data_IF_548453424494
#
_entry.id   IF_548453424494
#
_cell.length_a   1.000
_cell.length_b   1.000
_cell.length_c   1.000
_cell.angle_alpha   90.00
_cell.angle_beta   90.00
_cell.angle_gamma   90.00
#
_symmetry.space_group_name_H-M   'P 1'
#
loop_
_entity.id
_entity.type
_entity.pdbx_description
1 polymer ?
#
# COMPACT_ATOMS: atom_id res chain seq x y z
N UNK A 1 7.07 17.15 -20.31
CA UNK A 1 6.08 16.98 -19.08
C UNK A 1 6.66 15.63 -18.54
N UNK A 2 6.57 15.53 -17.15
CA UNK A 2 7.52 14.70 -16.24
C UNK A 2 6.00 13.64 -16.19
N UNK A 3 5.84 12.44 -16.58
CA UNK A 3 4.49 11.31 -16.70
C UNK A 3 4.44 11.13 -15.18
N UNK A 4 5.12 11.19 -13.92
CA UNK A 4 4.94 10.95 -13.01
C UNK A 4 6.29 11.79 -11.78
N UNK A 5 5.29 11.61 -10.70
CA UNK A 5 6.47 12.29 -9.86
C UNK A 5 6.50 11.42 -8.22
N UNK A 6 7.78 11.65 -7.84
CA UNK A 6 8.24 10.93 -6.54
C UNK A 6 8.61 11.95 -5.66
N UNK A 7 8.08 11.84 -4.59
CA UNK A 7 8.09 12.41 -3.18
C UNK A 7 8.25 11.39 -2.00
N UNK A 8 9.42 11.86 -1.69
CA UNK A 8 10.70 11.24 -0.50
C UNK A 8 10.06 11.90 0.59
N UNK A 9 9.63 11.39 1.34
CA UNK A 9 9.39 11.96 2.61
C UNK A 9 9.99 11.42 4.31
N UNK A 10 11.33 11.77 4.27
CA UNK A 10 11.94 11.27 5.35
C UNK A 10 11.66 11.23 6.90
N UNK A 11 11.21 12.05 7.39
CA UNK A 11 10.51 12.23 8.10
C UNK A 11 9.46 10.81 8.90
N UNK A 12 8.78 10.92 7.75
CA UNK A 12 7.68 9.54 8.40
C UNK A 12 8.21 8.40 7.44
N UNK A 13 9.20 8.19 6.87
CA UNK A 13 10.04 7.08 6.25
C UNK A 13 9.22 6.58 5.33
N UNK A 14 8.55 7.32 4.62
CA UNK A 14 7.31 7.19 3.13
C UNK A 14 7.61 7.94 2.07
N UNK A 15 7.32 6.93 0.88
CA UNK A 15 7.64 7.36 -0.60
C UNK A 15 6.22 7.96 -1.31
N UNK A 16 6.11 8.76 -1.54
CA UNK A 16 4.49 9.56 -2.58
C UNK A 16 4.93 9.38 -4.11
N UNK A 17 4.56 8.84 -4.55
CA UNK A 17 4.40 8.23 -6.01
C UNK A 17 3.54 8.47 -6.94
N UNK A 18 2.98 9.18 -7.70
CA UNK A 18 1.75 10.02 -8.42
C UNK A 18 2.26 9.39 -9.45
N UNK A 19 1.46 8.84 -10.61
CA UNK A 19 1.15 8.89 -12.09
C UNK A 19 0.42 9.88 -12.50
N UNK A 20 0.91 10.94 -13.47
CA UNK A 20 0.62 11.62 -13.75
C UNK A 20 0.23 12.41 -15.61
N UNK A 21 0.81 10.89 -16.00
CA UNK A 21 1.16 10.58 -18.08
C UNK A 21 0.40 9.22 -17.97
N UNK A 22 0.71 9.31 -19.26
CA UNK A 22 0.63 7.48 -19.61
C UNK A 22 2.25 7.12 -19.97
N UNK A 23 2.23 6.11 -18.52
CA UNK A 23 3.53 5.70 -18.35
C UNK A 23 2.65 3.78 -18.61
N UNK A 24 3.78 3.82 -19.17
CA UNK A 24 3.89 1.84 -18.99
C UNK A 24 4.31 1.04 -17.62
N UNK A 25 3.86 0.25 -17.09
CA UNK A 25 4.23 -0.67 -16.24
C UNK A 25 5.50 -0.86 -16.09
N UNK A 26 6.26 -1.69 -17.24
CA UNK A 26 7.44 -1.65 -17.29
C UNK A 26 8.37 -0.85 -17.12
N UNK A 27 8.35 0.95 -18.06
CA UNK A 27 9.11 1.54 -17.47
C UNK A 27 8.55 2.25 -16.02
N UNK A 28 7.25 2.45 -15.62
CA UNK A 28 7.49 2.37 -14.02
C UNK A 28 8.23 1.77 -12.78
N UNK A 29 8.33 0.38 -13.51
CA UNK A 29 8.91 -0.91 -12.31
C UNK A 29 10.57 -0.56 -12.78
N UNK A 30 11.30 -0.41 -13.60
CA UNK A 30 12.31 0.10 -14.12
C UNK A 30 12.87 1.65 -13.20
N UNK A 31 12.21 2.40 -13.39
CA UNK A 31 12.09 3.64 -12.67
C UNK A 31 12.15 3.39 -11.45
N UNK A 32 11.49 2.85 -10.60
CA UNK A 32 11.34 2.61 -9.07
C UNK A 32 12.39 1.30 -8.61
N UNK A 33 12.80 0.43 -9.59
CA UNK A 33 14.09 -0.70 -9.33
C UNK A 33 15.48 0.53 -9.36
N UNK A 34 15.36 1.45 -9.99
CA UNK A 34 16.91 2.00 -10.30
C UNK A 34 16.57 3.29 -8.91
N UNK A 35 15.63 4.03 -8.76
CA UNK A 35 15.33 4.26 -7.15
C UNK A 35 15.95 3.62 -6.31
N UNK A 36 15.39 2.33 -6.01
CA UNK A 36 15.56 1.51 -4.60
C UNK A 36 16.86 1.27 -5.21
N UNK A 37 17.67 1.30 -6.47
CA UNK A 37 19.14 0.60 -6.11
C UNK A 37 20.30 2.39 -5.86
N UNK A 38 19.96 3.26 -6.07
CA UNK A 38 20.34 4.23 -5.70
C UNK A 38 20.07 4.58 -4.10
N UNK A 39 18.87 4.46 -3.53
CA UNK A 39 18.81 4.20 -2.32
C UNK A 39 18.09 3.26 -1.46
N UNK A 40 18.46 1.95 -1.40
CA UNK A 40 18.27 0.61 -0.97
C UNK A 40 17.76 0.98 0.07
N UNK A 41 17.76 2.08 1.15
CA UNK A 41 16.75 2.15 2.12
C UNK A 41 15.02 2.35 2.01
N UNK A 42 14.99 2.71 0.96
CA UNK A 42 13.95 2.98 0.40
C UNK A 42 12.76 1.82 0.64
N UNK A 43 13.39 0.67 0.24
CA UNK A 43 12.82 -0.78 -0.22
C UNK A 43 12.25 -0.99 1.23
N UNK A 44 12.54 -0.37 2.21
CA UNK A 44 12.07 -0.61 3.44
C UNK A 44 10.93 0.50 4.08
N UNK A 45 11.11 1.08 3.45
CA UNK A 45 10.28 2.40 3.69
C UNK A 45 8.58 2.12 3.13
N UNK A 46 7.63 2.77 3.55
CA UNK A 46 6.31 2.96 3.28
C UNK A 46 6.02 3.25 2.09
N UNK A 47 5.34 2.74 1.16
CA UNK A 47 4.99 3.51 -0.45
C UNK A 47 3.48 3.76 -0.53
N UNK A 48 3.07 4.59 -1.32
CA UNK A 48 1.64 5.08 -1.45
C UNK A 48 1.99 5.35 -2.95
N UNK A 49 1.38 4.52 -3.90
CA UNK A 49 1.61 4.48 -5.04
C UNK A 49 0.09 5.15 -5.91
N UNK A 50 -0.60 6.55 -6.18
CA UNK A 50 -1.49 6.73 -6.85
C UNK A 50 -1.16 6.49 -8.53
N UNK A 51 -1.65 5.12 -8.77
CA UNK A 51 -1.33 5.06 -9.94
C UNK A 51 -3.50 5.57 -10.83
N UNK A 52 -3.39 6.34 -11.41
CA UNK A 52 -4.85 6.72 -11.88
C UNK A 52 -5.53 6.35 -12.82
N UNK A 53 -6.95 5.98 -12.38
CA UNK A 53 -7.82 5.14 -13.14
C UNK A 53 -7.75 3.57 -13.53
N UNK A 54 -6.61 3.40 -14.29
CA UNK A 54 -5.73 2.24 -14.49
C UNK A 54 -4.64 1.98 -14.25
N UNK A 55 -4.22 0.69 -13.90
CA UNK A 55 -3.40 0.78 -13.86
C UNK A 55 -2.50 0.58 -14.59
N UNK A 56 -1.24 0.65 -15.32
CA UNK A 56 -0.88 0.30 -16.57
C UNK A 56 -0.57 -1.15 -16.76
N UNK A 57 -0.62 -1.64 -18.37
CA UNK A 57 -0.45 -3.31 -18.39
C UNK A 57 0.43 -4.39 -17.90
N UNK A 58 0.48 -4.31 -16.23
CA UNK A 58 1.63 -5.04 -15.45
C UNK A 58 1.60 -6.25 -15.67
N UNK A 59 2.37 -6.90 -16.17
CA UNK A 59 2.83 -8.11 -16.34
C UNK A 59 3.10 -8.61 -14.93
N UNK A 60 3.09 -10.22 -14.70
CA UNK A 60 3.23 -10.85 -13.67
C UNK A 60 4.77 -10.81 -13.92
N UNK A 61 5.56 -10.75 -14.67
CA UNK A 61 7.23 -10.50 -15.08
C UNK A 61 7.50 -8.93 -13.98
N UNK A 62 6.71 -8.11 -14.41
CA UNK A 62 7.08 -6.61 -14.12
C UNK A 62 6.77 -6.98 -12.43
N UNK A 63 6.24 -7.66 -11.70
CA UNK A 63 5.62 -7.70 -10.22
C UNK A 63 7.17 -8.71 -9.25
N UNK A 64 7.43 -9.54 -10.34
CA UNK A 64 8.35 -10.67 -9.93
C UNK A 64 9.86 -9.16 -10.25
N UNK A 65 9.97 -8.75 -10.71
CA UNK A 65 11.26 -7.51 -11.21
C UNK A 65 11.48 -6.86 -9.80
N UNK A 66 10.26 -6.28 -9.84
CA UNK A 66 9.93 -5.24 -8.31
C UNK A 66 9.83 -6.07 -7.17
N UNK A 67 9.31 -7.47 -6.62
CA UNK A 67 9.45 -8.24 -5.62
C UNK A 67 10.95 -8.20 -5.40
N UNK A 68 11.86 -8.86 -6.22
CA UNK A 68 13.07 -9.21 -6.11
C UNK A 68 13.91 -7.78 -5.54
N UNK A 69 13.97 -6.28 -5.45
CA UNK A 69 14.50 -5.90 -4.96
C UNK A 69 13.86 -5.33 -4.08
N UNK A 70 12.36 -5.44 -3.55
CA UNK A 70 12.34 -4.89 -2.13
C UNK A 70 12.19 -6.34 -1.06
N UNK A 71 12.19 -7.54 -1.69
CA UNK A 71 12.90 -8.29 -0.47
C UNK A 71 14.30 -8.47 0.41
N UNK A 72 14.96 -7.67 -0.55
CA UNK A 72 16.45 -7.36 0.46
C UNK A 72 15.99 -6.13 1.41
N UNK A 73 15.18 -5.96 1.21
CA UNK A 73 14.57 -4.95 2.79
C UNK A 73 14.99 -5.69 3.98
N UNK A 74 15.45 -5.79 5.15
CA UNK A 74 15.45 -5.86 6.24
C UNK A 74 14.32 -5.45 7.15
N UNK A 75 13.53 -5.95 8.51
CA UNK A 75 12.64 -5.31 8.98
C UNK A 75 12.72 -4.28 9.67
N UNK A 76 11.96 -3.40 10.01
CA UNK A 76 10.72 -3.73 9.82
C UNK A 76 9.15 -3.95 8.56
N UNK A 77 8.08 -4.98 8.82
CA UNK A 77 7.28 -5.08 7.77
C UNK A 77 7.21 -3.32 7.05
N UNK A 78 7.24 -3.46 5.94
CA UNK A 78 6.53 -1.70 5.04
C UNK A 78 5.24 -2.62 4.55
N UNK A 79 4.86 -0.91 4.31
CA UNK A 79 3.27 -1.08 3.86
C UNK A 79 3.43 -0.69 1.96
N UNK A 80 2.31 -1.31 1.25
CA UNK A 80 2.58 -0.29 0.10
C UNK A 80 0.97 -0.16 0.00
N UNK A 81 0.87 0.86 -0.54
CA UNK A 81 -0.85 1.36 -0.19
C UNK A 81 -1.04 1.84 -2.34
N UNK A 82 -1.96 1.27 -2.96
CA UNK A 82 -2.51 1.54 -4.34
C UNK A 82 -3.28 2.48 -4.02
N UNK A 83 -3.25 3.74 -4.86
CA UNK A 83 -4.62 4.95 -5.04
C UNK A 83 -4.99 3.73 -6.07
N UNK A 84 -6.34 3.74 -6.15
CA UNK A 84 -6.67 3.88 -7.19
C UNK A 84 -8.06 3.14 -7.29
N UNK A 85 -9.15 3.21 -8.17
CA UNK A 85 -10.63 2.80 -8.14
C UNK A 85 -10.70 1.67 -9.41
N UNK A 86 -9.46 0.86 -9.87
CA UNK A 86 -9.31 -0.44 -10.27
C UNK A 86 -9.90 -1.36 -9.04
N UNK A 87 -11.28 -2.13 -9.60
CA UNK A 87 -11.77 -3.58 -8.66
C UNK A 87 -10.64 -4.65 -8.54
N UNK A 88 -10.00 -4.98 -10.01
CA UNK A 88 -8.90 -5.94 -10.38
C UNK A 88 -7.70 -5.80 -8.55
N UNK A 89 -7.72 -4.36 -8.48
CA UNK A 89 -6.03 -4.26 -7.95
C UNK A 89 -5.65 -4.77 -6.09
N UNK A 90 -7.41 -4.77 -5.22
CA UNK A 90 -7.25 -5.68 -4.76
C UNK A 90 -6.73 -7.27 -4.21
N UNK A 91 -7.00 -8.11 -5.72
CA UNK A 91 -6.77 -9.07 -5.56
C UNK A 91 -5.93 -9.56 -5.44
N UNK A 92 -4.93 -8.54 -6.52
CA UNK A 92 -3.00 -8.48 -6.64
C UNK A 92 -2.37 -8.18 -5.91
N UNK A 93 -3.06 -7.28 -5.06
CA UNK A 93 -2.22 -7.03 -3.69
C UNK A 93 -2.53 -8.07 -2.92
N UNK A 94 -2.88 -8.96 -2.83
CA UNK A 94 -2.89 -10.10 -2.32
C UNK A 94 -2.09 -10.94 -2.62
N UNK A 95 -1.79 -10.97 -4.17
CA UNK A 95 -1.02 -11.64 -4.88
C UNK A 95 0.77 -11.38 -4.71
N UNK A 96 0.96 -10.02 -4.39
CA UNK A 96 2.00 -9.37 -4.37
C UNK A 96 2.45 -9.77 -2.56
N UNK A 97 1.61 -9.67 -2.18
CA UNK A 97 1.62 -9.59 -0.16
C UNK A 97 2.56 -11.31 -0.42
N UNK A 98 2.72 -12.21 -1.28
CA UNK A 98 3.25 -13.32 -1.15
C UNK A 98 4.42 -13.43 -1.84
N UNK A 99 4.45 -12.22 -2.81
CA UNK A 99 5.78 -12.29 -3.68
C UNK A 99 6.75 -11.32 -3.10
N UNK A 100 5.98 -10.06 -2.20
CA UNK A 100 7.32 -9.26 -1.46
C UNK A 100 7.70 -9.44 -0.04
N UNK A 101 7.47 -10.79 0.39
CA UNK A 101 7.92 -11.54 1.70
C UNK A 101 7.81 -10.76 3.04
N UNK A 102 8.12 -9.76 3.10
CA UNK A 102 8.01 -8.51 4.43
C UNK A 102 7.36 -7.68 4.17
N UNK A 103 6.43 -7.20 3.15
CA UNK A 103 5.65 -6.22 2.55
C UNK A 103 4.28 -6.67 2.43
N UNK A 104 3.19 -5.78 3.00
CA UNK A 104 1.76 -5.85 2.56
C UNK A 104 1.17 -4.78 2.03
N UNK A 105 0.56 -5.09 1.05
CA UNK A 105 -0.38 -4.46 -0.06
C UNK A 105 -1.48 -3.80 0.44
N UNK A 106 -1.94 -2.76 0.16
CA UNK A 106 -3.58 -2.44 0.27
C UNK A 106 -4.04 -1.27 -0.94
N UNK A 107 -5.13 -1.22 -0.65
CA UNK A 107 -5.67 -0.48 -2.07
C UNK A 107 -6.50 0.94 -0.86
N UNK A 108 -6.49 2.09 -1.51
CA UNK A 108 -7.36 3.43 -1.20
C UNK A 108 -7.83 3.79 -2.25
N UNK A 109 -8.58 5.01 -2.09
CA UNK A 109 -9.23 5.81 -2.46
C UNK A 109 -8.95 7.14 -3.17
N UNK A 110 -7.75 7.77 -2.17
CA UNK A 110 -7.34 8.88 -2.03
C UNK A 110 -5.65 8.69 -1.77
N UNK A 111 -4.82 9.92 -1.99
CA UNK A 111 -3.58 9.53 -1.09
C UNK A 111 -4.01 9.83 0.49
N UNK A 112 -4.51 10.49 1.03
CA UNK A 112 -4.68 11.13 2.19
C UNK A 112 -5.26 10.03 2.88
N UNK A 113 -6.65 8.51 2.29
CA UNK A 113 -7.04 7.62 3.11
C UNK A 113 -5.37 6.63 2.95
N UNK A 114 -4.81 6.71 2.19
CA UNK A 114 -3.74 5.92 2.21
C UNK A 114 -2.66 6.33 3.23
N UNK A 115 -2.76 7.28 3.32
CA UNK A 115 -1.45 7.77 4.31
C UNK A 115 -2.57 7.38 5.64
N UNK A 116 -3.45 7.71 6.08
CA UNK A 116 -4.04 7.35 7.16
C UNK A 116 -4.62 5.90 7.50
N UNK A 117 -3.95 5.03 6.76
CA UNK A 117 -4.19 3.75 6.32
C UNK A 117 -3.18 3.13 6.98
N UNK A 118 -1.55 3.71 6.72
CA UNK A 118 -0.37 3.37 7.67
C UNK A 118 -0.67 3.89 8.30
N UNK A 119 -0.43 4.75 9.04
CA UNK A 119 -0.38 5.77 10.14
C UNK A 119 -1.07 4.38 10.91
N UNK A 120 -2.63 4.54 11.00
CA UNK A 120 -3.03 3.84 11.49
C UNK A 120 -2.36 2.21 11.63
N UNK A 121 -1.65 1.65 10.92
CA UNK A 121 -0.90 -0.15 10.94
C UNK A 121 -0.12 0.42 11.74
N UNK A 122 1.22 1.19 11.97
CA UNK A 122 1.74 2.24 12.17
C UNK A 122 1.88 1.68 14.36
N UNK A 123 0.63 2.74 14.24
CA UNK A 123 -0.17 3.10 15.52
C UNK A 123 -0.53 1.49 16.32
N UNK A 124 -1.16 0.74 15.14
CA UNK A 124 -1.72 -0.70 15.93
C UNK A 124 -0.80 -1.59 15.85
N UNK A 125 0.63 -1.48 15.11
CA UNK A 125 1.30 -2.34 15.45
C UNK A 125 2.52 -1.98 16.80
N UNK A 126 2.07 -1.22 17.82
CA UNK A 126 2.36 -0.70 19.09
C UNK A 126 1.88 -1.96 19.96
N UNK A 127 0.90 -2.88 18.89
CA UNK A 127 0.46 -4.44 20.03
C UNK A 127 0.85 -5.04 19.07
N UNK A 128 1.41 -6.44 20.11
CA UNK A 128 1.78 -7.74 20.13
C UNK A 128 1.97 -8.68 18.58
N UNK A 129 2.56 -9.40 18.29
CA UNK A 129 3.23 -10.41 17.18
C UNK A 129 2.72 -11.41 16.87
N UNK A 130 1.43 -11.04 17.31
CA UNK A 130 -0.03 -12.16 17.04
C UNK A 130 -0.31 -11.89 15.71
N UNK A 131 -0.42 -10.77 15.10
CA UNK A 131 -0.72 -10.57 13.63
C UNK A 131 -2.46 -10.81 13.20
N UNK A 132 -3.28 -10.95 14.07
CA UNK A 132 -4.41 -11.02 14.02
C UNK A 132 -5.21 -9.37 14.54
N UNK A 133 -5.33 -8.46 12.85
CA UNK A 133 -6.26 -7.42 13.13
C UNK A 133 -7.41 -7.60 13.00
N UNK A 134 -8.41 -7.66 13.92
CA UNK A 134 -9.46 -7.26 14.52
C UNK A 134 -10.72 -6.25 14.27
N UNK A 135 -10.69 -6.12 12.54
CA UNK A 135 -11.49 -5.15 12.31
C UNK A 135 -13.02 -4.91 13.03
N UNK A 136 -13.00 -4.61 13.60
CA UNK A 136 -14.42 -4.10 14.61
C UNK A 136 -14.61 -2.52 13.86
N UNK A 137 -15.23 -2.81 12.96
CA UNK A 137 -15.61 -1.32 12.08
C UNK A 137 -17.16 -0.79 13.27
N UNK A 138 -16.12 0.83 13.94
CA UNK A 138 -16.83 1.39 14.42
C UNK A 138 -17.19 2.70 13.60
N UNK A 139 -18.32 1.92 12.88
CA UNK A 139 -19.78 2.82 12.51
C UNK A 139 -20.69 2.57 13.37
N UNK A 140 -20.87 3.85 14.16
CA UNK A 140 -22.09 4.08 15.21
C UNK A 140 -23.52 3.62 14.35
N UNK A 141 -24.20 3.29 14.61
CA UNK A 141 -25.74 3.79 14.74
C UNK A 141 -26.07 3.72 15.85
N UNK A 142 -26.73 4.30 16.69
CA UNK A 142 -27.70 4.58 17.89
C UNK A 142 -29.08 3.86 16.99
N UNK A 143 -29.60 3.05 18.10
CA UNK A 143 -31.24 3.03 17.91
C UNK A 143 -31.67 1.86 18.95
N UNK A 144 -32.61 2.26 19.86
CA UNK A 144 -33.06 1.89 21.01
C UNK A 144 -34.01 1.32 20.28
N UNK A 145 -34.22 0.16 21.27
CA UNK A 145 -35.72 -1.11 21.37
C UNK A 145 -35.18 -2.06 22.55
N UNK A 146 -35.77 -0.84 23.45
CA UNK A 146 -36.84 -1.27 24.55
C UNK A 146 -36.43 -3.32 24.57
N UNK A 147 -37.15 -3.20 26.13
CA UNK A 147 -36.98 -4.47 26.72
C UNK A 147 -38.66 -4.93 26.34
N UNK A 148 -38.73 -6.72 26.67
CA UNK A 148 -40.50 -7.15 26.59
C UNK A 148 -40.34 -7.78 27.98
N UNK A 149 -40.63 -7.07 28.85
CA UNK A 149 -40.94 -8.30 29.96
C UNK A 149 -41.94 -9.68 29.55
N UNK A 150 -41.63 -10.09 30.41
CA UNK A 150 -42.08 -11.78 30.28
C UNK A 150 -43.47 -12.14 31.24
N UNK A 151 -44.48 -12.22 30.13
CA UNK A 151 -45.66 -12.52 31.67
C UNK A 151 -45.74 -13.90 31.69
#
# INVERSE_FOLDING_TARGET
>A
MQDFEISVLTPSRRVVLVLRGPLTASRLTDEIIQLVQQRPELAGWDWINAVGGHVPDATLSDVERLAAVFRAAEPPAALTVFVSRDPALPAWSSVMDHMFGNRRHFTALSIDQAASLIDDFRAAGKMDRSGVLFWQSRSGRGSTRRGVPKA
#
